data_IF_473033505625
#
_entry.id   IF_473033505625
#
_cell.length_a   1.000
_cell.length_b   1.000
_cell.length_c   1.000
_cell.angle_alpha   90.00
_cell.angle_beta   90.00
_cell.angle_gamma   90.00
#
_symmetry.space_group_name_H-M   'P 1'
#
loop_
_entity.id
_entity.type
_entity.pdbx_description
1 polymer ?
#
# COMPACT_ATOMS: atom_id res chain seq x y z
N UNK A 1 -26.95 17.97 88.25
CA UNK A 1 -27.68 17.74 87.04
C UNK A 1 -26.88 18.70 85.65
N UNK A 2 -26.39 17.55 85.07
CA UNK A 2 -26.26 17.27 83.13
C UNK A 2 -25.98 19.15 82.66
N UNK A 3 -24.71 19.23 81.95
CA UNK A 3 -24.61 18.64 80.61
C UNK A 3 -23.15 19.08 80.29
N UNK A 4 -22.20 18.03 79.98
CA UNK A 4 -20.83 18.71 79.55
C UNK A 4 -21.17 18.98 77.87
N UNK A 5 -20.77 19.75 77.19
CA UNK A 5 -21.19 20.25 75.99
C UNK A 5 -20.18 19.21 75.21
N UNK A 6 -20.38 18.46 74.07
CA UNK A 6 -19.09 17.36 73.34
C UNK A 6 -19.31 18.49 72.05
N UNK A 7 -18.29 19.04 71.61
CA UNK A 7 -17.43 19.75 70.66
C UNK A 7 -17.31 18.43 69.58
N UNK A 8 -17.77 18.11 68.73
CA UNK A 8 -17.30 16.88 67.63
C UNK A 8 -16.49 17.75 66.50
N UNK A 9 -15.27 17.42 66.40
CA UNK A 9 -14.39 17.69 65.61
C UNK A 9 -15.07 16.76 64.36
N UNK A 10 -15.26 17.78 63.08
CA UNK A 10 -15.74 17.10 61.93
C UNK A 10 -14.32 17.00 61.48
N UNK A 11 -13.65 16.32 60.86
CA UNK A 11 -12.38 16.18 59.77
C UNK A 11 -12.76 16.64 58.60
N UNK A 12 -12.19 17.80 58.57
CA UNK A 12 -12.10 18.17 57.03
C UNK A 12 -11.62 17.03 55.88
N UNK A 13 -12.09 16.54 55.18
CA UNK A 13 -12.02 16.08 54.39
C UNK A 13 -10.77 16.97 53.20
N UNK A 14 -9.51 16.19 52.96
CA UNK A 14 -8.90 16.87 52.04
C UNK A 14 -9.00 16.56 50.47
N UNK A 15 -9.78 17.19 49.55
CA UNK A 15 -9.91 16.94 48.33
C UNK A 15 -8.32 17.08 47.89
N UNK A 16 -7.92 16.14 47.54
CA UNK A 16 -6.95 15.93 46.62
C UNK A 16 -7.24 16.05 45.50
N UNK A 17 -6.70 17.25 44.85
CA UNK A 17 -6.72 17.83 43.56
C UNK A 17 -5.56 16.78 42.51
N UNK A 18 -6.59 15.79 41.68
CA UNK A 18 -6.00 14.81 40.81
C UNK A 18 -5.58 16.31 39.91
N UNK A 19 -4.70 16.01 39.44
CA UNK A 19 -4.13 16.45 37.65
C UNK A 19 -4.52 15.56 37.23
N UNK A 20 -5.51 14.74 36.22
CA UNK A 20 -5.32 14.18 35.19
C UNK A 20 -4.87 15.16 33.94
N UNK A 21 -3.48 14.11 33.79
CA UNK A 21 -3.36 14.55 32.22
C UNK A 21 -3.99 14.78 31.13
N UNK A 22 -4.32 15.71 30.90
CA UNK A 22 -5.73 15.36 29.60
C UNK A 22 -5.15 14.55 28.30
N UNK A 23 -5.19 13.20 27.78
CA UNK A 23 -4.44 12.94 26.85
C UNK A 23 -3.92 14.08 25.71
N UNK A 24 -2.90 13.48 25.09
CA UNK A 24 -2.41 14.29 24.15
C UNK A 24 -3.47 13.92 22.90
N UNK A 25 -4.25 15.33 22.89
CA UNK A 25 -5.23 15.13 21.81
C UNK A 25 -4.86 15.96 20.72
N UNK A 26 -3.65 15.18 20.06
CA UNK A 26 -3.19 15.80 18.65
C UNK A 26 -4.38 15.52 17.58
N UNK A 27 -4.94 17.03 17.07
CA UNK A 27 -5.88 16.66 16.26
C UNK A 27 -5.88 16.56 14.90
N UNK A 28 -5.66 15.57 14.07
CA UNK A 28 -5.59 15.41 12.91
C UNK A 28 -5.72 16.01 11.90
N UNK A 29 -4.36 17.02 11.54
CA UNK A 29 -4.70 18.04 10.08
C UNK A 29 -5.05 17.55 8.76
N UNK A 30 -5.87 18.30 8.16
CA UNK A 30 -6.08 18.19 6.81
C UNK A 30 -5.27 18.84 5.74
N UNK A 31 -4.03 18.17 5.18
CA UNK A 31 -3.38 19.45 4.12
C UNK A 31 -4.50 18.50 2.67
N UNK A 32 -4.66 20.26 2.01
CA UNK A 32 -5.77 20.06 0.91
C UNK A 32 -4.51 20.09 -0.55
N UNK A 33 -4.32 18.87 -1.26
CA UNK A 33 -3.87 19.44 -2.82
C UNK A 33 -4.66 20.37 -3.74
N UNK A 34 -4.49 21.04 -3.98
CA UNK A 34 -5.15 22.44 -5.28
C UNK A 34 -4.18 22.01 -6.44
N UNK A 35 -3.17 21.71 -5.83
CA UNK A 35 -2.17 22.04 -7.76
C UNK A 35 -1.36 20.78 -7.41
N UNK A 36 -1.66 19.99 -9.34
CA UNK A 36 -0.88 19.07 -9.80
C UNK A 36 0.32 19.08 -9.95
N UNK A 37 0.74 20.33 -10.19
CA UNK A 37 2.05 20.91 -10.52
C UNK A 37 2.43 20.68 -12.12
N UNK A 38 1.55 20.23 -12.71
CA UNK A 38 1.75 19.62 -14.45
C UNK A 38 1.32 21.46 -15.39
N UNK A 39 0.88 22.37 -14.88
CA UNK A 39 0.48 23.20 -15.68
C UNK A 39 1.83 24.25 -15.25
N UNK A 40 2.59 24.55 -15.79
CA UNK A 40 3.63 26.28 -16.19
C UNK A 40 2.82 27.86 -15.52
N UNK A 41 1.19 27.67 -16.31
CA UNK A 41 0.37 28.90 -15.81
C UNK A 41 0.01 28.70 -14.48
N UNK A 42 -0.13 27.78 -14.21
CA UNK A 42 -0.76 27.56 -12.33
C UNK A 42 0.43 27.46 -11.31
N UNK A 43 0.43 28.40 -10.80
CA UNK A 43 1.83 28.51 -9.78
C UNK A 43 1.29 28.74 -8.55
N UNK A 44 0.16 28.55 -7.83
CA UNK A 44 -0.13 29.07 -6.55
C UNK A 44 -0.90 27.37 -6.13
N UNK A 45 -1.15 27.36 -5.11
CA UNK A 45 -1.63 26.63 -4.06
C UNK A 45 -0.66 25.41 -3.99
N UNK A 46 -1.42 24.59 -3.05
CA UNK A 46 -0.48 23.67 -2.41
C UNK A 46 0.04 22.40 -3.47
N UNK A 47 0.67 22.21 -3.62
CA UNK A 47 1.56 20.89 -4.33
C UNK A 47 1.40 19.48 -3.24
N UNK A 48 1.28 18.53 -3.76
CA UNK A 48 1.28 17.06 -3.26
C UNK A 48 2.81 16.75 -2.42
N UNK A 49 4.57 17.28 -3.07
CA UNK A 49 5.03 16.66 -1.98
C UNK A 49 4.79 17.81 -1.00
N UNK A 50 4.75 19.37 -1.38
CA UNK A 50 4.34 20.19 0.05
C UNK A 50 3.60 19.84 0.96
N UNK A 51 2.28 19.13 0.13
CA UNK A 51 1.59 19.11 1.65
C UNK A 51 2.45 17.69 2.60
N UNK A 52 2.77 16.74 1.77
CA UNK A 52 3.32 15.47 2.21
C UNK A 52 4.79 15.90 3.45
N UNK A 53 5.51 16.86 2.69
CA UNK A 53 6.80 17.53 3.72
C UNK A 53 5.73 18.20 4.96
N UNK A 54 5.01 18.99 5.18
CA UNK A 54 4.05 19.35 5.82
C UNK A 54 3.53 18.39 7.48
N UNK A 55 2.77 16.93 6.40
CA UNK A 55 2.68 16.56 7.05
C UNK A 55 3.72 15.50 7.82
N UNK A 56 4.63 15.06 7.62
CA UNK A 56 5.96 14.30 7.70
C UNK A 56 6.47 15.60 9.28
N UNK A 57 6.03 16.74 9.13
CA UNK A 57 7.03 17.92 10.04
C UNK A 57 5.74 18.11 11.04
N UNK A 58 4.32 17.32 11.07
CA UNK A 58 3.36 17.99 12.21
C UNK A 58 3.13 16.83 12.77
N UNK A 59 3.21 16.90 14.52
CA UNK A 59 2.91 15.77 14.76
C UNK A 59 1.63 15.24 15.33
N UNK A 60 1.41 13.95 15.40
CA UNK A 60 0.31 13.22 15.47
C UNK A 60 0.17 12.65 13.90
N UNK A 61 -1.30 12.01 13.99
CA UNK A 61 -1.79 10.89 12.14
C UNK A 61 -2.73 12.20 11.43
N UNK A 62 -2.31 12.51 10.30
CA UNK A 62 -2.32 13.55 9.29
C UNK A 62 -2.98 13.15 7.77
N UNK A 63 -3.48 13.90 7.60
CA UNK A 63 -4.26 13.34 6.28
C UNK A 63 -4.47 14.68 4.72
N UNK A 64 -3.94 13.61 4.08
CA UNK A 64 -4.03 14.49 2.87
C UNK A 64 -5.43 13.79 1.86
N UNK A 65 -5.76 15.60 1.04
CA UNK A 65 -7.14 15.09 0.33
C UNK A 65 -6.18 15.81 -0.96
N UNK A 66 -7.52 15.24 -2.01
CA UNK A 66 -6.89 16.47 -3.46
C UNK A 66 -8.67 17.23 -3.66
N UNK A 67 -8.12 18.54 -4.19
CA UNK A 67 -9.12 19.24 -4.44
C UNK A 67 -8.85 19.68 -5.99
N UNK A 68 -8.10 19.33 -6.86
CA UNK A 68 -7.98 19.52 -8.47
C UNK A 68 -9.58 19.76 -9.12
N UNK A 69 -9.89 20.75 -8.37
CA UNK A 69 -10.78 21.15 -9.43
C UNK A 69 -10.79 20.99 -10.99
N UNK A 70 -11.71 20.91 -12.23
CA UNK A 70 -11.79 20.41 -13.67
C UNK A 70 -11.46 22.17 -14.02
N UNK A 71 -12.09 23.32 -13.86
CA UNK A 71 -11.55 24.63 -13.56
C UNK A 71 -10.10 25.21 -13.38
N UNK A 72 -9.53 24.79 -12.80
CA UNK A 72 -8.15 24.85 -12.33
C UNK A 72 -6.64 24.19 -13.10
N UNK A 73 -7.34 22.84 -13.47
CA UNK A 73 -6.58 22.30 -14.16
C UNK A 73 -7.34 21.03 -15.21
N UNK A 74 -6.54 20.67 -16.34
CA UNK A 74 -6.78 19.63 -17.34
C UNK A 74 -6.36 18.15 -17.04
N UNK A 75 -5.35 17.57 -16.18
CA UNK A 75 -4.91 16.61 -16.24
C UNK A 75 -4.78 16.23 -14.64
N UNK A 76 -5.41 15.19 -14.24
CA UNK A 76 -5.34 14.35 -13.33
C UNK A 76 -3.81 13.69 -13.12
N UNK A 77 -2.91 14.04 -13.04
CA UNK A 77 -1.64 13.57 -12.71
C UNK A 77 -0.55 14.34 -12.22
N UNK A 78 -0.41 13.86 -11.20
CA UNK A 78 0.39 14.72 -10.27
C UNK A 78 2.09 13.76 -10.52
N UNK A 79 2.70 14.66 -11.04
CA UNK A 79 3.99 14.16 -11.45
C UNK A 79 5.15 14.43 -10.29
N UNK A 80 5.89 13.31 -9.80
CA UNK A 80 6.82 13.60 -8.50
C UNK A 80 8.21 13.21 -9.04
N UNK A 81 9.21 14.11 -8.28
CA UNK A 81 10.62 14.03 -8.65
C UNK A 81 11.06 13.22 -7.19
N UNK A 82 11.58 12.13 -7.41
CA UNK A 82 12.15 11.15 -6.63
C UNK A 82 11.18 10.41 -5.51
N UNK A 83 11.45 9.54 -4.31
CA UNK A 83 10.74 8.95 -3.84
C UNK A 83 10.15 9.73 -2.79
N UNK A 84 8.52 10.03 -2.21
CA UNK A 84 8.04 10.51 -1.43
C UNK A 84 7.94 9.60 -0.18
N UNK A 85 8.97 9.73 0.66
CA UNK A 85 9.20 9.47 1.53
C UNK A 85 8.27 9.52 2.94
N UNK A 86 7.68 8.82 3.62
CA UNK A 86 6.67 9.00 4.45
C UNK A 86 7.19 8.43 5.97
N UNK A 87 7.24 9.87 7.28
CA UNK A 87 7.48 9.58 8.15
C UNK A 87 6.72 9.41 9.31
N UNK A 88 5.55 9.62 9.22
CA UNK A 88 4.64 9.50 10.29
C UNK A 88 3.32 8.80 9.78
N UNK A 89 2.60 8.66 11.29
CA UNK A 89 0.97 8.56 10.24
C UNK A 89 0.23 9.44 9.82
N UNK A 90 -0.31 8.41 8.42
CA UNK A 90 -0.69 9.44 7.29
C UNK A 90 -2.03 8.98 6.08
N UNK A 91 -2.87 9.22 6.36
CA UNK A 91 -3.62 8.96 5.31
C UNK A 91 -3.69 10.24 4.19
N UNK A 92 -3.68 8.97 2.89
CA UNK A 92 -3.62 9.63 1.55
C UNK A 92 -4.64 9.17 0.74
N UNK A 93 -5.93 10.32 0.57
CA UNK A 93 -7.27 10.34 -0.20
C UNK A 93 -7.97 10.76 -1.50
N UNK A 94 -7.59 9.91 -2.26
CA UNK A 94 -7.83 10.86 -3.61
C UNK A 94 -9.62 10.58 -3.59
N UNK A 95 -10.09 11.65 -4.57
CA UNK A 95 -11.76 12.17 -5.00
C UNK A 95 -12.70 10.62 -4.84
N UNK A 96 -13.84 10.90 -4.34
CA UNK A 96 -14.73 9.63 -4.12
C UNK A 96 -15.51 9.93 -5.17
N UNK A 97 -15.97 11.16 -5.64
CA UNK A 97 -16.58 11.69 -6.52
C UNK A 97 -16.41 10.93 -7.88
N UNK A 98 -16.98 10.83 -8.73
CA UNK A 98 -16.94 11.01 -10.79
C UNK A 98 -17.16 12.60 -10.88
N UNK A 99 -16.40 13.01 -11.66
CA UNK A 99 -16.16 13.99 -12.39
C UNK A 99 -16.21 13.54 -13.76
N UNK A 100 -17.82 13.82 -14.19
CA UNK A 100 -18.87 13.24 -15.41
C UNK A 100 -18.00 14.00 -16.74
N UNK A 101 -16.90 14.74 -16.87
CA UNK A 101 -15.81 15.81 -17.76
C UNK A 101 -14.61 14.72 -17.65
N UNK A 102 -14.46 13.66 -17.01
CA UNK A 102 -13.43 12.88 -17.28
C UNK A 102 -13.41 11.26 -17.87
N UNK A 103 -12.75 11.35 -18.23
CA UNK A 103 -12.48 10.15 -19.40
C UNK A 103 -12.37 8.78 -17.80
N UNK A 104 -12.49 7.19 -18.44
CA UNK A 104 -12.59 6.52 -18.13
C UNK A 104 -12.08 6.29 -16.45
N UNK A 105 -11.02 7.04 -15.98
CA UNK A 105 -10.08 7.09 -14.78
C UNK A 105 -10.95 8.17 -14.12
N UNK A 106 -12.06 8.96 -14.41
CA UNK A 106 -13.01 9.76 -13.36
C UNK A 106 -13.03 9.99 -12.20
N UNK A 107 -12.42 8.78 -11.99
CA UNK A 107 -12.68 8.71 -9.57
C UNK A 107 -11.58 8.57 -9.60
N UNK A 108 -10.12 8.43 -9.87
CA UNK A 108 -9.06 8.57 -9.40
C UNK A 108 -8.62 9.68 -9.76
N UNK A 109 -7.19 9.85 -8.95
CA UNK A 109 -5.92 11.00 -9.21
C UNK A 109 -4.86 10.02 -9.78
N UNK A 110 -4.10 9.79 -10.98
CA UNK A 110 -2.86 9.20 -11.20
C UNK A 110 -1.48 9.94 -10.14
N UNK A 111 -1.29 9.36 -9.69
CA UNK A 111 0.40 9.76 -9.04
C UNK A 111 1.29 8.87 -9.43
N UNK A 112 2.60 9.75 -10.45
CA UNK A 112 3.39 8.60 -11.39
C UNK A 112 4.46 9.87 -10.83
N UNK A 113 5.85 8.59 -11.37
CA UNK A 113 6.98 9.37 -11.21
C UNK A 113 7.33 10.06 -12.17
N UNK A 114 7.76 11.28 -12.22
CA UNK A 114 8.60 12.27 -13.37
C UNK A 114 9.11 12.02 -14.28
N UNK A 115 10.21 10.49 -13.70
CA UNK A 115 11.12 10.06 -14.47
C UNK A 115 11.16 8.29 -14.34
N UNK A 116 10.79 7.67 -15.38
CA UNK A 116 11.01 6.16 -15.43
C UNK A 116 11.74 5.20 -14.78
N UNK A 117 12.62 5.87 -13.93
CA UNK A 117 13.48 5.05 -13.15
C UNK A 117 13.34 6.00 -11.46
N UNK A 118 12.24 5.89 -10.88
CA UNK A 118 12.15 6.39 -9.88
C UNK A 118 11.21 6.29 -9.27
N UNK A 119 11.28 5.20 -7.76
CA UNK A 119 10.37 5.03 -6.91
C UNK A 119 9.04 6.13 -6.45
N UNK A 120 7.89 6.00 -6.46
CA UNK A 120 7.48 6.72 -6.14
C UNK A 120 7.27 6.58 -4.56
N UNK A 121 6.81 5.84 -3.79
CA UNK A 121 6.83 5.98 -2.07
C UNK A 121 7.90 5.16 -1.69
N UNK A 122 8.73 5.85 -0.33
CA UNK A 122 8.90 5.10 0.72
C UNK A 122 8.48 5.33 2.12
N UNK A 123 7.80 4.03 2.64
CA UNK A 123 7.05 4.01 4.28
C UNK A 123 8.29 3.86 5.03
N UNK A 124 8.50 4.39 6.01
CA UNK A 124 9.02 4.08 6.95
C UNK A 124 8.82 3.17 8.24
N UNK A 125 9.30 2.19 8.68
CA UNK A 125 9.30 1.50 9.76
C UNK A 125 8.23 2.38 10.90
N UNK A 126 7.19 1.64 11.69
CA UNK A 126 7.13 2.25 12.20
C UNK A 126 5.91 3.46 12.57
N UNK A 127 5.30 3.17 11.55
CA UNK A 127 3.94 4.31 11.17
C UNK A 127 3.22 3.85 10.38
N UNK A 128 1.71 4.28 10.37
CA UNK A 128 0.27 3.51 10.35
C UNK A 128 0.03 4.92 9.38
N UNK A 129 0.28 3.78 7.58
CA UNK A 129 -0.15 4.92 6.32
C UNK A 129 -1.54 3.77 5.73
N UNK A 130 -2.41 4.49 4.85
CA UNK A 130 -3.68 4.26 4.28
C UNK A 130 -2.78 5.02 3.07
N UNK A 131 -3.31 4.76 1.63
CA UNK A 131 -2.94 5.26 0.62
C UNK A 131 -4.75 4.67 -0.60
N UNK A 132 -5.58 5.51 0.00
CA UNK A 132 -6.86 5.44 -0.87
C UNK A 132 -6.79 6.15 -2.18
N UNK A 133 -8.21 5.58 -2.89
CA UNK A 133 -8.86 5.90 -4.06
C UNK A 133 -7.75 6.84 -5.10
N UNK A 134 -6.90 6.03 -5.44
CA UNK A 134 -6.08 6.83 -6.32
C UNK A 134 -5.42 5.68 -7.39
N UNK A 135 -4.99 6.00 -8.20
CA UNK A 135 -3.95 4.96 -9.54
C UNK A 135 -2.39 5.67 -8.95
N UNK A 136 -1.48 5.08 -8.84
CA UNK A 136 0.09 4.58 -8.24
C UNK A 136 0.67 4.63 -9.62
N UNK A 137 1.54 5.37 -10.28
CA UNK A 137 2.42 4.71 -11.19
C UNK A 137 3.94 5.26 -11.12
N UNK A 138 4.23 4.11 -10.43
CA UNK A 138 5.82 3.63 -10.33
C UNK A 138 6.74 3.54 -11.38
N UNK A 139 7.99 3.67 -11.36
CA UNK A 139 9.27 2.98 -12.75
C UNK A 139 10.74 3.22 -12.22
N UNK A 140 11.36 2.29 -12.08
CA UNK A 140 12.52 2.11 -11.64
C UNK A 140 13.76 1.29 -12.50
N UNK A 141 14.99 2.11 -12.77
CA UNK A 141 15.57 2.15 -13.64
C UNK A 141 16.90 1.06 -13.01
N UNK A 142 17.49 1.23 -12.05
CA UNK A 142 18.68 1.22 -11.57
C UNK A 142 18.58 0.84 -9.92
N UNK A 143 17.82 0.50 -9.61
CA UNK A 143 17.59 0.27 -7.59
C UNK A 143 17.04 1.50 -7.33
N UNK A 144 15.55 1.42 -6.23
CA UNK A 144 15.16 0.46 -5.62
C UNK A 144 14.36 -0.28 -5.61
N UNK A 145 14.35 -1.08 -4.42
CA UNK A 145 13.15 -2.16 -4.36
C UNK A 145 11.87 -1.24 -4.39
N UNK A 146 10.81 -1.80 -5.03
CA UNK A 146 9.39 -1.33 -4.81
C UNK A 146 9.21 -0.36 -5.95
N UNK A 147 8.63 -0.45 -7.02
CA UNK A 147 8.68 0.83 -7.99
C UNK A 147 7.62 1.53 -7.49
N UNK A 148 6.51 1.46 -6.95
CA UNK A 148 5.39 2.27 -6.36
C UNK A 148 5.56 2.51 -5.11
N UNK A 149 5.67 1.58 -4.60
CA UNK A 149 6.15 1.42 -2.75
C UNK A 149 7.06 0.53 -2.58
N UNK A 150 7.97 1.20 -1.78
CA UNK A 150 8.96 0.59 -0.55
C UNK A 150 8.42 0.47 0.88
N UNK A 151 7.59 -1.03 1.36
CA UNK A 151 7.22 -0.46 3.09
C UNK A 151 7.97 -1.31 3.76
N UNK A 152 8.24 -0.46 4.84
CA UNK A 152 8.42 -1.05 5.44
C UNK A 152 7.69 -1.14 7.52
N UNK A 153 6.73 -0.41 6.73
CA UNK A 153 5.64 0.37 7.96
C UNK A 153 4.21 -0.80 7.90
N UNK A 154 3.47 -0.08 8.26
CA UNK A 154 1.73 -1.07 8.56
C UNK A 154 0.77 0.45 6.98
N UNK A 155 1.21 -0.82 6.04
CA UNK A 155 0.15 0.26 4.79
C UNK A 155 -0.73 -0.74 4.38
N UNK A 156 -2.14 0.09 4.28
CA UNK A 156 -2.94 -0.27 3.75
C UNK A 156 -3.54 0.27 2.64
N UNK A 157 -3.26 -0.02 1.50
CA UNK A 157 -3.84 0.32 0.32
C UNK A 157 -5.28 0.45 -0.42
N UNK A 158 -5.94 0.64 -0.59
CA UNK A 158 -7.37 0.48 -0.24
C UNK A 158 -8.18 1.41 -1.57
N UNK A 159 -8.88 0.33 -2.65
CA UNK A 159 -9.65 1.16 -3.69
C UNK A 159 -8.45 1.44 -4.58
N UNK A 160 -7.34 1.60 -4.83
CA UNK A 160 -6.46 1.48 -5.55
C UNK A 160 -5.95 0.96 -7.15
N UNK A 161 -5.75 1.52 -7.65
CA UNK A 161 -5.09 1.23 -8.92
C UNK A 161 -3.49 1.03 -8.86
N UNK A 162 -2.57 0.26 -9.23
CA UNK A 162 -1.16 0.48 -8.91
C UNK A 162 -0.72 -0.73 -10.02
N UNK A 163 0.23 0.44 -10.89
CA UNK A 163 1.45 -0.17 -11.77
C UNK A 163 2.90 0.09 -11.21
N UNK A 164 3.75 -0.73 -11.41
CA UNK A 164 5.33 -0.87 -11.18
C UNK A 164 5.84 -1.40 -12.45
N UNK A 165 7.00 -0.92 -12.99
CA UNK A 165 7.87 -1.19 -13.80
C UNK A 165 9.01 -0.89 -13.51
N UNK A 166 10.25 -2.20 -13.66
CA UNK A 166 11.51 -2.07 -12.89
C UNK A 166 12.51 -2.73 -14.45
N UNK A 167 13.26 -1.97 -14.62
CA UNK A 167 13.99 -2.05 -15.96
C UNK A 167 15.58 -2.77 -15.18
N UNK A 168 15.62 -2.73 -14.32
CA UNK A 168 16.95 -4.07 -13.27
C UNK A 168 16.30 -4.78 -12.82
N UNK A 169 17.30 -5.71 -12.08
CA UNK A 169 17.22 -6.69 -11.37
C UNK A 169 16.93 -6.81 -9.85
N UNK A 170 15.98 -5.72 -9.73
CA UNK A 170 15.19 -5.99 -8.59
C UNK A 170 13.86 -6.45 -7.97
N UNK A 171 13.45 -6.85 -6.77
CA UNK A 171 12.29 -7.44 -6.05
C UNK A 171 11.01 -6.57 -6.31
N UNK A 172 10.02 -7.31 -6.17
CA UNK A 172 8.58 -6.22 -5.97
C UNK A 172 8.87 -5.10 -7.18
N UNK A 173 8.03 -5.52 -8.22
CA UNK A 173 7.76 -4.50 -9.59
C UNK A 173 7.11 -3.45 -9.28
N UNK A 174 5.90 -3.62 -8.41
CA UNK A 174 4.99 -2.73 -7.90
C UNK A 174 5.62 -2.27 -6.50
N UNK A 175 5.36 -3.06 -5.74
CA UNK A 175 5.47 -2.85 -4.40
C UNK A 175 6.73 -4.24 -3.76
N UNK A 176 7.54 -3.49 -2.54
CA UNK A 176 8.49 -4.02 -2.24
C UNK A 176 8.16 -4.46 -0.42
N UNK A 177 7.90 -5.19 0.15
CA UNK A 177 7.24 -4.99 1.87
C UNK A 177 8.13 -5.99 2.42
N UNK A 178 8.51 -4.93 3.67
CA UNK A 178 9.02 -5.44 4.91
C UNK A 178 8.54 -5.68 6.04
N UNK A 179 7.24 -4.82 6.13
CA UNK A 179 6.33 -4.55 7.46
C UNK A 179 5.05 -5.21 6.92
N UNK A 180 4.23 -4.70 7.41
CA UNK A 180 2.67 -5.21 6.91
C UNK A 180 2.25 -4.31 6.16
N UNK A 181 1.15 -5.16 5.41
CA UNK A 181 0.59 -5.09 3.87
C UNK A 181 -0.73 -5.17 3.61
N UNK A 182 -2.05 -4.36 3.75
CA UNK A 182 -3.24 -4.94 4.05
C UNK A 182 -3.38 -4.22 2.28
N UNK A 183 -4.23 -4.85 1.65
CA UNK A 183 -4.70 -4.53 0.26
C UNK A 183 -6.09 -5.32 0.16
N UNK A 184 -6.67 -3.84 -0.21
CA UNK A 184 -8.53 -4.35 -0.54
C UNK A 184 -9.18 -3.76 -1.55
N UNK A 185 -9.66 -4.21 -2.38
CA UNK A 185 -10.51 -3.40 -3.59
C UNK A 185 -9.88 -2.64 -5.05
N UNK A 186 -8.59 -3.02 -5.29
CA UNK A 186 -7.03 -2.71 -5.61
C UNK A 186 -7.32 -3.97 -6.72
N UNK A 187 -6.73 -3.02 -8.02
CA UNK A 187 -5.92 -4.02 -9.35
C UNK A 187 -4.82 -3.08 -8.96
N UNK A 188 -3.89 -4.08 -9.29
CA UNK A 188 -2.26 -4.01 -9.44
C UNK A 188 -1.86 -4.62 -10.44
N UNK A 189 -0.76 -4.34 -10.68
CA UNK A 189 0.16 -5.03 -11.84
C UNK A 189 1.56 -4.28 -11.72
N UNK A 190 2.65 -5.49 -12.47
CA UNK A 190 3.93 -4.86 -12.25
C UNK A 190 4.92 -5.94 -13.29
N UNK A 191 5.64 -5.49 -13.39
CA UNK A 191 6.94 -5.84 -14.37
C UNK A 191 8.21 -5.71 -13.37
N UNK A 192 8.96 -6.63 -13.33
CA UNK A 192 10.09 -6.26 -12.78
C UNK A 192 11.71 -7.53 -13.91
N UNK A 193 12.77 -7.50 -13.35
CA UNK A 193 13.71 -8.45 -13.90
C UNK A 193 14.33 -9.31 -12.40
N UNK A 194 13.34 -9.19 -11.65
CA UNK A 194 13.85 -10.04 -10.19
C UNK A 194 12.19 -11.02 -10.11
N UNK A 195 12.47 -11.27 -8.46
CA UNK A 195 10.75 -11.90 -8.27
C UNK A 195 9.91 -10.73 -7.63
N UNK A 196 8.44 -11.09 -7.61
CA UNK A 196 7.66 -11.00 -7.26
C UNK A 196 7.21 -9.77 -7.98
N UNK A 197 6.60 -10.05 -9.29
CA UNK A 197 6.25 -9.06 -10.43
C UNK A 197 5.33 -7.87 -10.02
N UNK A 198 4.05 -8.10 -9.32
CA UNK A 198 4.10 -6.96 -8.38
C UNK A 198 3.96 -6.45 -7.42
N UNK A 199 4.29 -8.00 -6.24
CA UNK A 199 4.81 -7.85 -4.62
C UNK A 199 5.53 -9.32 -4.61
N UNK A 200 6.78 -8.53 -3.78
CA UNK A 200 7.92 -9.08 -2.98
C UNK A 200 7.51 -8.78 -1.75
N UNK A 201 7.49 -9.83 -1.00
CA UNK A 201 7.11 -9.68 0.46
C UNK A 201 8.48 -10.36 1.22
N UNK A 202 9.35 -9.81 1.56
CA UNK A 202 10.53 -9.74 1.97
C UNK A 202 9.80 -10.83 3.77
N UNK A 203 9.38 -10.00 4.47
CA UNK A 203 8.67 -10.42 5.50
C UNK A 203 7.36 -9.47 5.86
N UNK A 204 7.02 -9.93 7.54
CA UNK A 204 5.46 -9.21 8.00
C UNK A 204 4.38 -9.86 7.32
N UNK A 205 3.29 -9.39 7.58
CA UNK A 205 2.06 -9.95 7.37
C UNK A 205 1.95 -9.26 6.24
N UNK A 206 1.40 -10.10 5.28
CA UNK A 206 0.23 -9.28 3.93
C UNK A 206 -1.11 -10.10 4.22
N UNK A 207 -1.77 -9.10 3.59
CA UNK A 207 -3.53 -9.58 3.21
C UNK A 207 -4.31 -8.85 2.39
N UNK A 208 -4.44 -9.72 1.23
CA UNK A 208 -5.50 -9.36 -0.08
C UNK A 208 -6.45 -9.57 -0.23
N UNK A 209 -7.47 -8.61 -0.56
CA UNK A 209 -8.67 -8.92 -0.49
C UNK A 209 -9.75 -8.42 -1.19
N UNK A 210 -10.73 -9.41 -1.98
CA UNK A 210 -11.10 -8.20 -3.25
C UNK A 210 -10.31 -7.16 -4.54
N UNK A 211 -9.08 -8.26 -4.40
CA UNK A 211 -8.53 -7.58 -5.26
C UNK A 211 -7.96 -8.20 -6.61
N UNK A 212 -7.42 -7.79 -7.61
CA UNK A 212 -7.44 -7.99 -8.84
C UNK A 212 -5.66 -8.47 -9.00
N UNK A 213 -5.09 -9.16 -9.00
CA UNK A 213 -3.71 -9.10 -9.91
C UNK A 213 -3.60 -9.86 -10.62
N UNK A 214 -3.26 -8.83 -11.83
CA UNK A 214 -3.15 -9.73 -13.53
C UNK A 214 -2.08 -8.76 -14.33
N UNK A 215 -2.09 -10.02 -15.49
CA UNK A 215 -0.76 -9.49 -16.62
C UNK A 215 0.38 -8.87 -15.78
N UNK A 216 1.04 -9.48 -14.92
CA UNK A 216 2.17 -9.36 -14.07
C UNK A 216 3.45 -10.01 -14.34
N UNK A 217 4.49 -9.56 -14.73
CA UNK A 217 5.92 -10.56 -14.92
C UNK A 217 7.07 -10.48 -14.05
N UNK A 218 7.48 -11.53 -13.15
CA UNK A 218 9.15 -11.65 -12.90
C UNK A 218 9.83 -11.93 -13.43
N UNK A 219 11.18 -11.73 -14.27
CA UNK A 219 11.44 -12.73 -14.54
C UNK A 219 12.22 -14.15 -13.69
N UNK A 220 11.91 -13.85 -12.29
CA UNK A 220 12.32 -15.27 -11.66
C UNK A 220 11.08 -15.73 -11.34
N UNK A 221 11.12 -16.01 -9.74
CA UNK A 221 10.15 -16.84 -9.07
C UNK A 221 9.13 -15.88 -8.76
N UNK A 222 7.67 -16.00 -8.86
CA UNK A 222 6.91 -15.26 -8.19
C UNK A 222 6.57 -14.39 -9.46
N UNK A 223 5.58 -14.32 -10.44
CA UNK A 223 5.39 -14.04 -11.64
C UNK A 223 4.75 -12.55 -10.95
N UNK A 224 3.63 -13.02 -10.29
CA UNK A 224 2.97 -11.94 -9.56
C UNK A 224 3.44 -11.57 -8.22
N UNK A 225 3.40 -12.46 -6.65
CA UNK A 225 3.82 -12.33 -5.94
C UNK A 225 4.73 -13.80 -5.16
N UNK A 226 5.94 -13.26 -4.80
CA UNK A 226 6.78 -13.73 -4.21
C UNK A 226 6.59 -13.68 -2.48
N UNK A 227 6.55 -14.87 -2.05
CA UNK A 227 5.89 -14.62 -0.23
C UNK A 227 7.85 -15.07 0.08
N UNK A 228 8.77 -14.30 0.60
CA UNK A 228 10.21 -14.82 1.23
C UNK A 228 10.17 -15.96 2.86
N UNK A 229 9.02 -14.92 3.53
CA UNK A 229 8.91 -15.04 4.68
C UNK A 229 7.45 -14.67 5.02
N UNK A 230 7.45 -15.13 6.29
CA UNK A 230 6.05 -14.21 7.08
C UNK A 230 4.64 -14.87 7.35
N UNK A 231 3.99 -14.16 7.22
CA UNK A 231 2.26 -15.14 6.65
C UNK A 231 1.53 -13.97 5.62
N UNK A 232 0.61 -14.65 5.20
CA UNK A 232 -0.30 -14.12 3.55
C UNK A 232 -1.36 -14.69 3.95
N UNK A 233 -2.67 -13.79 3.93
CA UNK A 233 -3.90 -14.16 3.73
C UNK A 233 -4.58 -13.73 2.38
N UNK A 234 -5.07 -14.33 1.43
CA UNK A 234 -5.64 -14.42 0.35
C UNK A 234 -7.01 -14.35 0.21
N UNK A 235 -7.57 -13.37 -0.23
CA UNK A 235 -9.07 -13.59 0.54
C UNK A 235 -10.09 -13.22 -1.26
N UNK A 236 -11.37 -14.02 -1.38
CA UNK A 236 -12.02 -13.29 -2.31
C UNK A 236 -11.31 -12.64 -3.32
N UNK A 237 -10.07 -13.10 -3.92
CA UNK A 237 -9.18 -11.87 -4.91
C UNK A 237 -8.92 -13.31 -6.00
N UNK A 238 -8.69 -12.37 -7.04
CA UNK A 238 -8.29 -13.46 -8.56
C UNK A 238 -7.07 -12.70 -9.11
N UNK A 239 -6.00 -13.39 -9.22
CA UNK A 239 -4.72 -13.90 -9.23
C UNK A 239 -4.39 -14.59 -10.77
N UNK A 240 -4.40 -14.08 -11.74
CA UNK A 240 -4.30 -14.77 -13.28
C UNK A 240 -3.50 -14.12 -14.37
N UNK A 241 -3.21 -14.60 -15.43
CA UNK A 241 -2.70 -14.01 -16.47
C UNK A 241 -1.11 -13.78 -15.82
N UNK A 242 -0.07 -14.11 -14.89
CA UNK A 242 0.56 -13.88 -14.17
C UNK A 242 1.94 -14.46 -14.61
N UNK A 243 2.91 -14.16 -14.99
CA UNK A 243 4.63 -14.67 -15.53
C UNK A 243 5.42 -14.63 -14.91
N UNK A 244 6.09 -16.00 -14.83
CA UNK A 244 7.52 -16.11 -14.17
C UNK A 244 8.22 -16.36 -15.26
N UNK A 245 8.95 -15.80 -15.64
CA UNK A 245 9.92 -15.72 -17.19
C UNK A 245 11.02 -16.73 -17.11
N UNK A 246 11.68 -16.86 -16.07
CA UNK A 246 12.82 -17.56 -15.30
C UNK A 246 12.70 -18.94 -14.49
N UNK A 247 11.45 -18.49 -13.43
CA UNK A 247 11.43 -19.20 -12.15
C UNK A 247 10.10 -19.65 -12.52
N UNK A 248 9.18 -20.19 -11.07
CA UNK A 248 8.29 -20.84 -10.96
C UNK A 248 6.94 -19.64 -10.00
N UNK A 249 5.88 -20.70 -10.06
CA UNK A 249 5.05 -19.64 -9.12
C UNK A 249 4.47 -18.24 -10.05
N UNK A 250 4.11 -18.16 -11.40
CA UNK A 250 3.53 -17.70 -12.40
C UNK A 250 2.99 -16.33 -11.17
N UNK A 251 1.46 -16.98 -10.55
CA UNK A 251 0.77 -16.54 -9.89
C UNK A 251 1.25 -16.17 -8.58
N UNK A 252 1.67 -17.37 -7.70
CA UNK A 252 2.45 -17.21 -6.59
C UNK A 252 3.44 -17.84 -5.96
N UNK A 253 4.33 -17.38 -5.62
CA UNK A 253 5.80 -18.60 -4.73
C UNK A 253 5.47 -18.20 -3.39
N UNK A 254 5.73 -19.32 -2.88
CA UNK A 254 5.81 -19.77 -1.47
C UNK A 254 7.25 -20.34 -1.12
N UNK A 255 8.14 -19.12 0.22
CA UNK A 255 9.35 -20.07 -0.10
C UNK A 255 9.19 -21.16 1.37
N UNK A 256 8.59 -21.91 1.04
CA UNK A 256 8.74 -22.83 2.07
C UNK A 256 10.15 -23.09 3.11
N UNK A 257 10.95 -23.23 2.49
CA UNK A 257 12.34 -23.01 3.22
C UNK A 257 12.34 -22.01 4.81
N UNK A 258 11.60 -21.19 4.20
CA UNK A 258 11.71 -19.92 5.32
C UNK A 258 10.34 -19.76 6.15
N UNK A 259 9.70 -21.38 6.42
CA UNK A 259 8.17 -21.14 7.48
C UNK A 259 7.19 -20.47 6.98
N UNK A 260 7.06 -20.22 5.76
CA UNK A 260 6.42 -19.10 5.23
C UNK A 260 5.04 -19.75 5.32
N UNK A 261 4.03 -19.01 5.38
CA UNK A 261 2.31 -19.96 6.02
C UNK A 261 1.35 -18.70 5.21
N UNK A 262 0.74 -19.75 4.13
CA UNK A 262 0.06 -18.66 3.13
C UNK A 262 -1.63 -19.11 2.93
N UNK A 263 -2.49 -18.78 3.26
CA UNK A 263 -3.78 -18.85 3.70
C UNK A 263 -4.57 -18.30 2.44
N UNK A 264 -4.90 -19.28 1.50
CA UNK A 264 -5.90 -18.60 0.32
C UNK A 264 -6.77 -19.14 0.67
N UNK A 265 -8.24 -17.93 0.21
CA UNK A 265 -9.54 -18.61 0.72
C UNK A 265 -10.33 -18.01 -0.35
N UNK A 266 -11.48 -18.43 -0.58
CA UNK A 266 -12.55 -18.37 -1.39
C UNK A 266 -11.90 -17.10 -2.97
N UNK A 267 -10.49 -17.75 -3.46
CA UNK A 267 -10.20 -16.40 -4.51
C UNK A 267 -9.83 -17.65 -5.66
N UNK A 268 -9.27 -17.23 -6.69
CA UNK A 268 -8.82 -17.29 -8.01
C UNK A 268 -7.39 -17.26 -8.63
N UNK A 269 -6.64 -18.22 -8.46
CA UNK A 269 -5.42 -18.39 -9.12
C UNK A 269 -4.96 -19.47 -10.17
N UNK A 270 -5.38 -18.77 -11.26
CA UNK A 270 -5.45 -19.79 -12.61
C UNK A 270 -4.90 -19.29 -13.80
N UNK A 271 -4.61 -19.29 -14.78
CA UNK A 271 -3.97 -18.91 -15.94
C UNK A 271 -2.54 -18.45 -16.30
N UNK A 272 -1.98 -18.67 -14.85
CA UNK A 272 -0.44 -17.91 -14.31
C UNK A 272 0.32 -18.75 -15.20
N UNK A 273 1.63 -18.80 -15.35
CA UNK A 273 2.23 -19.66 -16.48
C UNK A 273 3.99 -19.39 -16.21
N UNK A 274 4.72 -19.95 -16.18
CA UNK A 274 6.34 -19.80 -15.96
C UNK A 274 6.75 -20.20 -17.44
N UNK A 275 7.89 -20.27 -17.89
CA UNK A 275 9.04 -21.13 -18.98
C UNK A 275 9.45 -22.18 -18.27
N UNK A 276 9.54 -23.70 -18.63
CA UNK A 276 10.19 -24.58 -18.82
C UNK A 276 10.31 -24.95 -19.95
N UNK A 277 12.06 -25.10 -19.85
CA UNK A 277 12.40 -25.54 -21.07
C UNK A 277 12.61 -24.60 -22.63
N UNK A 278 12.32 -23.24 -22.60
CA UNK A 278 11.77 -22.56 -23.27
C UNK A 278 9.96 -22.82 -24.16
N UNK A 279 9.69 -23.51 -22.72
CA UNK A 279 8.29 -23.70 -23.34
C UNK A 279 7.30 -23.13 -22.05
N UNK A 280 6.55 -22.11 -22.73
CA UNK A 280 5.40 -21.75 -21.93
C UNK A 280 4.59 -22.91 -20.86
N UNK A 281 4.54 -23.11 -20.21
CA UNK A 281 3.46 -24.09 -19.15
C UNK A 281 2.88 -23.51 -17.86
N UNK A 282 1.48 -24.57 -17.48
CA UNK A 282 0.90 -23.69 -16.33
C UNK A 282 1.76 -23.77 -15.10
N UNK A 283 1.60 -22.77 -14.31
CA UNK A 283 2.47 -22.45 -13.18
C UNK A 283 1.89 -21.60 -12.46
N UNK A 284 0.64 -21.81 -11.96
CA UNK A 284 -0.15 -21.06 -10.75
C UNK A 284 0.63 -20.99 -9.47
N UNK A 285 0.91 -21.65 -8.41
CA UNK A 285 1.16 -21.70 -7.39
C UNK A 285 2.45 -22.83 -7.17
N UNK A 286 3.53 -22.00 -6.84
CA UNK A 286 4.74 -22.78 -6.41
C UNK A 286 5.22 -22.71 -4.53
N UNK A 287 5.18 -23.70 -4.19
CA UNK A 287 5.18 -24.07 -2.54
C UNK A 287 3.93 -24.88 -2.41
N UNK A 288 3.69 -24.85 -0.96
CA UNK A 288 2.67 -24.97 0.18
C UNK A 288 1.69 -24.27 0.61
N UNK A 289 0.64 -24.45 0.13
CA UNK A 289 -0.37 -23.59 1.14
C UNK A 289 -0.59 -23.95 2.49
N UNK A 290 -0.92 -22.94 3.49
CA UNK A 290 -1.82 -23.51 4.47
C UNK A 290 -2.97 -24.48 4.23
N UNK A 291 -3.06 -25.81 4.98
CA UNK A 291 -3.77 -26.87 4.96
C UNK A 291 -5.00 -26.62 5.34
N UNK A 292 -5.83 -25.11 5.71
CA UNK A 292 -7.10 -24.55 5.99
C UNK A 292 -7.30 -23.69 4.66
N UNK A 293 -6.76 -23.56 3.96
CA UNK A 293 -7.07 -22.97 2.20
C UNK A 293 -8.06 -23.70 1.70
N UNK A 294 -9.41 -23.06 1.54
CA UNK A 294 -10.36 -23.86 0.80
C UNK A 294 -11.48 -22.83 0.06
N UNK A 295 -12.12 -23.27 -0.73
CA UNK A 295 -12.84 -23.24 -1.57
C UNK A 295 -12.05 -22.03 -3.18
N UNK A 296 -11.03 -22.42 -3.70
CA UNK A 296 -9.97 -21.91 -3.93
C UNK A 296 -10.31 -22.33 -5.85
N UNK A 297 -10.55 -21.67 -6.72
CA UNK A 297 -10.04 -22.25 -8.18
C UNK A 297 -8.40 -21.79 -8.32
N UNK A 298 -7.54 -23.33 -8.01
CA UNK A 298 -6.54 -23.12 -8.56
C UNK A 298 -5.84 -23.96 -9.65
N UNK A 299 -5.08 -23.72 -10.59
CA UNK A 299 -4.60 -24.51 -11.99
C UNK A 299 -5.75 -23.96 -13.23
N UNK A 300 -4.80 -24.23 -14.59
CA UNK A 300 -5.78 -24.49 -15.37
C UNK A 300 -6.30 -25.85 -15.82
N UNK A 301 -7.44 -25.87 -15.76
CA UNK A 301 -8.66 -26.98 -16.40
C UNK A 301 -8.06 -28.06 -17.38
#
# INVERSE_FOLDING_TARGET
MFSAGHIRHTRRHRTRAAIETLENRTLLATFVVTNAGNDPAFTSGLRFPQALAQANGNPGPDTIIFDLSPEQQTADIISVHGPLTISGDLIIIGPTEIHSSRGPNARQIVINSAQFNQQLFKINSGVDVTIANVYLAGGNGDQPRGAAVDNAGNLTLQDVQAVGIIDGNSPGGTIYNTGDLTISRSLLRGFTNGEGGVIYSESGSVRIENTTIDFSLGDDNGGAIYFNSGTGVILNSTIVTNEAAFGAGGGLYINDANNTDILVHNSIIAGNTSFENNVRVPSDIFGTLNPASSFNIIGDA
#
